data_IF_815536813610
#
_entry.id   IF_815536813610
#
_cell.length_a   1.000
_cell.length_b   1.000
_cell.length_c   1.000
_cell.angle_alpha   90.00
_cell.angle_beta   90.00
_cell.angle_gamma   90.00
#
_symmetry.space_group_name_H-M   'P 1'
#
loop_
_entity.id
_entity.type
_entity.pdbx_description
1 polymer ?
#
# COMPACT_ATOMS: atom_id res chain seq x y z
N UNK A 1 19.91 -5.60 21.84
CA UNK A 1 19.10 -6.25 20.39
C UNK A 1 17.99 -6.11 20.89
N UNK A 2 17.36 -5.15 20.11
CA UNK A 2 15.95 -4.95 19.70
C UNK A 2 15.06 -5.75 19.19
N UNK A 3 14.75 -7.04 20.01
CA UNK A 3 13.81 -7.96 19.46
C UNK A 3 12.43 -7.26 19.10
N UNK A 4 12.80 -6.87 17.90
CA UNK A 4 11.14 -6.74 17.00
C UNK A 4 10.40 -7.60 16.97
N UNK A 5 9.25 -7.54 17.95
CA UNK A 5 8.35 -8.89 17.84
C UNK A 5 7.90 -8.85 16.05
N UNK A 6 7.87 -10.35 15.81
CA UNK A 6 6.81 -10.75 14.96
C UNK A 6 5.67 -11.63 15.17
N UNK A 7 4.65 -11.12 14.84
CA UNK A 7 3.38 -11.44 15.11
C UNK A 7 3.00 -12.31 13.99
N UNK A 8 1.84 -13.91 13.78
CA UNK A 8 1.61 -14.23 12.93
C UNK A 8 0.15 -14.09 13.12
N UNK A 9 -0.74 -13.57 11.86
CA UNK A 9 -2.35 -13.77 12.16
C UNK A 9 -3.15 -14.75 12.92
N UNK A 10 -3.95 -14.53 13.11
CA UNK A 10 -4.65 -15.16 14.09
C UNK A 10 -6.07 -15.14 14.10
N UNK A 11 -6.79 -16.25 15.09
CA UNK A 11 -8.10 -15.23 15.15
C UNK A 11 -8.63 -14.25 15.83
N UNK A 12 -7.69 -13.81 16.85
CA UNK A 12 -8.21 -12.41 17.60
C UNK A 12 -7.43 -11.43 16.86
N UNK A 13 -6.38 -11.71 15.62
CA UNK A 13 -5.68 -10.41 14.86
C UNK A 13 -5.89 -11.00 13.59
N UNK A 14 -7.12 -11.04 13.03
CA UNK A 14 -6.91 -12.12 11.73
C UNK A 14 -6.40 -10.39 10.15
N UNK A 15 -5.59 -10.97 9.45
CA UNK A 15 -5.29 -10.46 8.21
C UNK A 15 -5.61 -11.41 7.11
N UNK A 16 -6.30 -11.35 6.08
CA UNK A 16 -6.17 -11.58 3.99
C UNK A 16 -5.75 -10.96 3.33
N UNK A 17 -5.37 -11.16 2.92
CA UNK A 17 -5.04 -10.67 0.99
C UNK A 17 -5.80 -11.77 0.20
N UNK A 18 -6.54 -10.93 -0.59
CA UNK A 18 -7.17 -11.57 -1.80
C UNK A 18 -7.25 -10.59 -3.20
N UNK A 19 -7.37 -11.35 -4.24
CA UNK A 19 -7.77 -10.40 -5.44
C UNK A 19 -8.53 -9.43 -5.46
N UNK A 20 -8.35 -8.15 -5.60
CA UNK A 20 -9.63 -7.10 -5.66
C UNK A 20 -10.63 -7.39 -6.85
N UNK A 21 -11.80 -7.95 -6.59
CA UNK A 21 -12.75 -7.64 -7.59
C UNK A 21 -13.09 -6.61 -8.37
N UNK A 22 -12.61 -6.70 -9.75
CA UNK A 22 -12.79 -5.68 -10.82
C UNK A 22 -11.65 -4.91 -10.67
N UNK A 23 -11.83 -3.30 -11.40
CA UNK A 23 -10.89 -2.72 -11.64
C UNK A 23 -10.21 -2.32 -10.49
N UNK A 24 -9.31 -1.31 -10.50
CA UNK A 24 -9.18 -0.15 -9.48
C UNK A 24 -8.21 0.56 -9.68
N UNK A 25 -9.07 1.77 -9.61
CA UNK A 25 -7.81 3.56 -10.34
C UNK A 25 -7.87 4.39 -8.98
N UNK A 26 -6.65 5.08 -8.65
CA UNK A 26 -5.61 5.94 -7.71
C UNK A 26 -5.95 6.85 -8.65
N UNK A 27 -6.57 7.88 -7.59
CA UNK A 27 -6.48 9.52 -8.07
C UNK A 27 -6.00 10.33 -7.24
N UNK A 28 -5.04 11.19 -7.48
CA UNK A 28 -4.65 12.33 -6.62
C UNK A 28 -4.89 13.85 -7.18
N UNK A 29 -5.99 13.90 -6.49
CA UNK A 29 -6.43 15.21 -7.02
C UNK A 29 -7.53 14.58 -8.68
N UNK A 30 -7.05 15.01 -9.39
CA UNK A 30 -7.94 15.17 -10.89
C UNK A 30 -7.05 14.44 -11.66
N UNK A 31 -5.56 14.14 -11.16
CA UNK A 31 -4.56 13.23 -12.27
C UNK A 31 -4.48 11.37 -11.24
N UNK A 32 -4.90 10.57 -12.83
CA UNK A 32 -4.84 9.39 -12.75
C UNK A 32 -3.94 8.67 -12.16
N UNK A 33 -3.23 8.33 -11.06
CA UNK A 33 -1.63 7.62 -10.77
C UNK A 33 -1.61 6.43 -10.44
N UNK A 34 -3.02 5.74 -10.88
CA UNK A 34 -2.67 4.49 -10.99
C UNK A 34 -4.27 3.23 -11.56
N UNK A 35 -3.87 2.66 -12.62
CA UNK A 35 -4.94 1.58 -13.00
C UNK A 35 -4.90 0.19 -13.23
N UNK A 36 -5.42 -0.41 -12.56
CA UNK A 36 -4.96 -2.22 -12.09
C UNK A 36 -6.24 -3.07 -12.28
N UNK A 37 -5.91 -3.86 -12.92
CA UNK A 37 -6.91 -4.77 -12.35
C UNK A 37 -6.65 -6.37 -11.72
N UNK A 38 -5.01 -6.00 -11.26
CA UNK A 38 -4.45 -6.96 -10.39
C UNK A 38 -4.19 -6.60 -9.13
N UNK A 39 -4.91 -5.57 -8.64
CA UNK A 39 -4.79 -5.25 -7.02
C UNK A 39 -4.88 -6.18 -6.10
N UNK A 40 -4.33 -5.94 -5.37
CA UNK A 40 -4.51 -6.99 -3.48
C UNK A 40 -5.73 -6.42 -2.84
N UNK A 41 -6.53 -6.85 -2.24
CA UNK A 41 -7.13 -6.04 -0.94
C UNK A 41 -6.72 -6.93 0.27
N UNK A 42 -6.36 -6.05 0.28
CA UNK A 42 -6.08 -6.98 2.22
C UNK A 42 -7.21 -6.01 3.34
N UNK A 43 -7.49 -7.58 4.26
CA UNK A 43 -8.23 -6.93 5.49
C UNK A 43 -7.65 -7.09 6.57
N UNK A 44 -7.56 -6.53 7.66
CA UNK A 44 -6.91 -6.47 8.85
C UNK A 44 -8.03 -6.18 9.90
N UNK A 45 -8.28 -6.96 10.94
CA UNK A 45 -9.35 -6.91 11.83
C UNK A 45 -10.42 -6.25 11.90
N UNK A 46 -10.37 -5.26 12.32
CA UNK A 46 -11.48 -4.16 11.84
C UNK A 46 -11.15 -2.48 11.40
N UNK A 47 -10.11 -2.79 10.91
CA UNK A 47 -9.89 -1.56 9.99
C UNK A 47 -10.56 -1.43 8.55
N UNK A 48 -10.84 -0.93 7.59
CA UNK A 48 -10.70 -0.10 6.11
C UNK A 48 -10.07 -1.13 5.88
N UNK A 49 -10.57 -2.13 4.21
CA UNK A 49 -9.69 -2.86 3.76
C UNK A 49 -8.72 -1.97 2.72
N UNK A 50 -7.79 -2.06 2.58
CA UNK A 50 -6.84 -1.24 1.50
C UNK A 50 -6.33 -1.85 0.39
N UNK A 51 -6.50 -1.26 -0.68
CA UNK A 51 -6.01 -1.99 -1.90
C UNK A 51 -4.56 -1.86 -1.95
N UNK A 52 -3.85 -2.81 -2.22
CA UNK A 52 -2.12 -2.90 -2.51
C UNK A 52 -2.71 -3.19 -4.14
N UNK A 53 -1.88 -1.98 -4.99
CA UNK A 53 -1.59 -2.01 -6.17
C UNK A 53 0.02 -2.39 -6.78
N UNK A 54 -0.47 -3.04 -7.73
CA UNK A 54 1.28 -3.39 -8.19
C UNK A 54 2.17 -2.35 -8.68
N UNK A 55 3.24 -2.04 -8.17
CA UNK A 55 4.55 -1.02 -8.72
C UNK A 55 4.47 -0.98 -9.99
N UNK A 56 3.98 -1.54 -10.87
CA UNK A 56 4.09 -1.87 -12.50
C UNK A 56 3.07 -1.01 -13.04
N UNK A 57 2.11 -0.76 -12.37
CA UNK A 57 0.79 -0.09 -12.47
C UNK A 57 0.26 0.82 -11.66
N UNK A 58 1.30 1.46 -11.51
CA UNK A 58 1.63 3.30 -10.89
C UNK A 58 2.51 3.98 -11.79
N UNK A 59 1.95 5.20 -12.30
CA UNK A 59 2.92 6.11 -12.93
C UNK A 59 4.32 6.28 -12.35
N UNK A 60 5.19 6.12 -13.13
CA UNK A 60 6.58 5.91 -12.69
C UNK A 60 6.82 7.20 -11.89
N UNK A 61 6.77 8.71 -12.83
CA UNK A 61 6.78 10.08 -12.02
C UNK A 61 6.02 10.20 -11.23
N UNK A 62 5.21 9.73 -10.49
CA UNK A 62 4.58 9.90 -9.28
C UNK A 62 5.30 9.90 -8.07
N UNK A 63 5.69 8.91 -8.38
CA UNK A 63 6.38 8.43 -6.77
C UNK A 63 7.87 9.39 -6.76
N UNK A 64 8.29 9.77 -5.28
CA UNK A 64 8.83 10.17 -4.77
C UNK A 64 9.86 9.58 -3.62
N UNK A 65 11.23 9.40 -3.55
CA UNK A 65 11.62 8.91 -2.49
C UNK A 65 11.52 9.60 -1.18
N UNK A 66 11.20 8.50 -0.09
CA UNK A 66 11.38 8.90 0.85
C UNK A 66 12.19 8.09 1.92
N UNK A 67 13.23 8.62 3.21
CA UNK A 67 13.53 7.85 3.70
C UNK A 67 12.76 7.60 4.87
N UNK A 68 11.80 7.67 5.12
CA UNK A 68 10.60 7.25 5.96
C UNK A 68 10.52 5.76 6.01
N UNK A 69 10.87 5.17 7.46
CA UNK A 69 10.01 3.48 7.25
C UNK A 69 9.72 3.43 8.48
N UNK A 70 8.68 2.39 8.91
CA UNK A 70 8.17 1.96 9.99
C UNK A 70 7.89 0.20 10.20
N UNK A 71 7.84 -0.18 10.89
CA UNK A 71 8.10 -1.47 11.30
C UNK A 71 6.30 -1.85 11.69
N UNK A 72 6.36 -2.90 10.91
CA UNK A 72 4.31 -3.62 11.18
C UNK A 72 4.95 -4.77 12.19
N UNK A 73 4.50 -5.77 12.95
CA UNK A 73 4.39 -6.99 13.74
C UNK A 73 4.10 -8.05 12.95
N UNK A 74 2.99 -7.75 12.10
CA UNK A 74 2.49 -8.70 11.10
C UNK A 74 3.07 -8.74 9.51
N UNK A 75 3.97 -7.51 9.54
CA UNK A 75 3.80 -7.11 7.69
C UNK A 75 5.07 -7.33 7.31
N UNK A 76 6.37 -6.68 8.37
CA UNK A 76 7.13 -6.50 8.41
C UNK A 76 7.97 -4.61 8.20
N UNK A 77 8.75 -4.46 7.51
CA UNK A 77 9.25 -3.70 7.22
C UNK A 77 8.31 -2.49 5.88
N UNK A 78 7.96 -1.58 6.17
CA UNK A 78 7.42 -0.64 5.83
C UNK A 78 8.08 0.38 5.37
N UNK A 79 8.40 0.36 3.87
CA UNK A 79 8.96 1.88 2.98
C UNK A 79 7.84 2.42 2.48
N UNK A 80 8.23 3.64 2.34
CA UNK A 80 7.38 4.80 1.96
C UNK A 80 8.10 5.49 0.95
N UNK A 81 6.93 5.81 0.15
CA UNK A 81 6.83 6.91 -1.14
C UNK A 81 5.86 8.05 -0.51
N UNK A 82 6.73 9.55 -1.14
CA UNK A 82 5.73 10.58 -1.80
C UNK A 82 5.32 10.78 -2.73
N UNK A 83 4.21 11.11 -2.94
CA UNK A 83 3.92 11.66 -4.47
C UNK A 83 4.02 12.85 -4.82
N UNK A 84 3.73 13.11 -5.84
CA UNK A 84 3.99 14.26 -6.93
C UNK A 84 3.13 14.39 -7.76
N UNK A 85 2.56 15.57 -7.78
CA UNK A 85 1.03 16.21 -8.12
C UNK A 85 1.36 16.47 -9.62
N UNK A 86 0.67 16.73 -10.80
CA UNK A 86 1.23 17.36 -12.13
C UNK A 86 1.67 18.96 -12.07
N UNK A 87 1.34 19.49 -11.02
CA UNK A 87 2.03 20.81 -10.96
C UNK A 87 3.38 21.10 -10.42
N UNK A 88 3.82 19.69 -9.80
CA UNK A 88 5.22 19.85 -9.49
C UNK A 88 5.30 19.71 -7.48
N UNK A 89 3.89 19.73 -6.93
CA UNK A 89 3.68 19.75 -5.78
C UNK A 89 4.31 18.25 -4.99
N UNK A 90 4.82 18.52 -4.26
CA UNK A 90 5.64 17.01 -3.25
C UNK A 90 4.15 17.23 -2.06
N UNK A 91 3.97 15.72 -1.81
CA UNK A 91 3.13 15.08 -0.64
C UNK A 91 3.91 13.94 -0.25
N UNK A 92 4.08 14.49 1.02
CA UNK A 92 5.46 13.10 1.45
C UNK A 92 4.99 12.04 2.01
N UNK A 93 5.06 11.05 2.07
CA UNK A 93 4.97 9.82 2.88
C UNK A 93 2.94 9.26 3.17
N UNK A 94 3.06 9.54 1.39
CA UNK A 94 1.21 9.20 1.14
C UNK A 94 1.57 7.81 0.15
N UNK A 95 2.20 7.19 0.08
CA UNK A 95 2.21 5.70 -0.50
C UNK A 95 3.39 5.19 0.02
N UNK A 96 2.67 3.53 0.65
CA UNK A 96 3.55 2.54 1.50
C UNK A 96 3.44 1.38 0.43
N UNK A 97 4.63 0.32 1.35
CA UNK A 97 4.83 -0.55 0.35
C UNK A 97 6.11 -1.54 1.32
N UNK A 98 5.61 -2.56 1.07
CA UNK A 98 6.52 -4.16 2.07
C UNK A 98 6.85 -4.45 0.56
N UNK A 99 8.78 -4.03 0.95
CA UNK A 99 9.40 -5.07 -0.14
C UNK A 99 9.62 -6.48 0.08
N UNK A 100 10.05 -6.66 1.64
CA UNK A 100 9.66 -7.83 2.32
C UNK A 100 9.39 -8.37 2.97
N UNK A 101 7.31 -8.76 2.85
CA UNK A 101 6.71 -8.72 3.87
C UNK A 101 6.79 -10.42 4.20
N UNK A 102 6.39 -10.15 5.53
CA UNK A 102 6.38 -11.86 5.89
C UNK A 102 5.39 -12.54 5.01
N UNK A 103 5.33 -13.89 5.48
CA UNK A 103 4.93 -15.16 4.76
C UNK A 103 3.48 -14.79 4.55
N UNK A 104 2.80 -14.95 5.69
CA UNK A 104 1.41 -14.48 5.71
C UNK A 104 0.69 -13.03 5.00
N UNK A 105 1.45 -12.50 4.32
CA UNK A 105 0.87 -11.43 3.66
C UNK A 105 2.19 -11.33 1.87
N UNK A 106 2.57 -12.15 1.56
CA UNK A 106 3.76 -12.14 0.55
C UNK A 106 3.22 -11.98 -0.60
N UNK A 107 1.72 -11.42 -0.89
CA UNK A 107 1.14 -11.66 -2.06
C UNK A 107 0.97 -10.00 -2.12
N UNK A 108 1.46 -9.31 -0.94
CA UNK A 108 1.14 -7.44 -1.94
C UNK A 108 3.11 -7.30 -1.56
N UNK A 109 3.48 -8.08 -2.17
CA UNK A 109 5.17 -7.87 -1.82
C UNK A 109 5.31 -6.99 -3.19
N UNK A 110 5.92 -5.56 -2.86
CA UNK A 110 6.46 -4.75 -3.93
C UNK A 110 5.33 -3.92 -4.20
N UNK A 111 3.61 -4.14 -3.45
CA UNK A 111 3.13 -3.59 -4.31
C UNK A 111 2.35 -2.08 -3.04
N UNK A 112 1.84 -1.27 -3.70
CA UNK A 112 2.02 0.05 -3.27
C UNK A 112 0.53 0.23 -2.49
N UNK A 113 0.18 1.09 -1.13
CA UNK A 113 -0.71 1.49 -0.54
C UNK A 113 -0.65 2.56 -0.33
N UNK A 114 -1.73 3.37 -0.83
CA UNK A 114 -1.73 4.82 -0.27
C UNK A 114 -3.20 5.36 0.36
N UNK A 115 -2.44 6.33 0.82
CA UNK A 115 -3.58 7.01 2.09
C UNK A 115 -4.62 7.90 1.67
N UNK A 116 -5.72 7.48 2.10
CA UNK A 116 -7.03 8.24 1.88
C UNK A 116 -7.47 9.41 2.21
N UNK A 117 -6.52 10.33 3.04
CA UNK A 117 -6.40 11.59 3.07
C UNK A 117 -5.57 12.60 2.09
N UNK A 118 -4.67 11.29 1.09
CA UNK A 118 -4.23 12.56 0.15
C UNK A 118 -4.62 11.94 -1.43
N UNK A 119 -5.14 10.68 -1.09
CA UNK A 119 -5.67 10.06 -2.98
C UNK A 119 -7.31 9.48 -2.69
N UNK A 120 -8.02 9.42 -3.62
CA UNK A 120 -9.23 8.59 -3.90
C UNK A 120 -9.07 7.34 -4.51
N UNK A 121 -9.21 6.19 -3.86
CA UNK A 121 -9.16 5.02 -4.96
C UNK A 121 -10.43 4.41 -5.10
N UNK A 122 -11.11 4.03 -5.92
CA UNK A 122 -12.35 3.56 -6.70
C UNK A 122 -12.04 2.25 -7.02
N UNK A 123 -13.05 1.45 -6.39
CA UNK A 123 -12.97 -0.01 -6.95
C UNK A 123 -14.59 -0.21 -7.45
N UNK A 124 -14.60 -0.99 -8.82
CA UNK A 124 -15.51 -0.74 -10.10
C UNK A 124 -15.75 -2.49 -9.42
#
# INVERSE_FOLDING_TARGET
>A
MSDRPRLTPDATHPITVEPTPGRVRVWLGEQLIADTTHAMTLREATYPPVQYIPRDDVVADVLTASAHSTYCPYKGDAGYHGLREADGTEVPDKAWFYAEPYRAVAEIADHLAFYPDAVRVEVE
#
